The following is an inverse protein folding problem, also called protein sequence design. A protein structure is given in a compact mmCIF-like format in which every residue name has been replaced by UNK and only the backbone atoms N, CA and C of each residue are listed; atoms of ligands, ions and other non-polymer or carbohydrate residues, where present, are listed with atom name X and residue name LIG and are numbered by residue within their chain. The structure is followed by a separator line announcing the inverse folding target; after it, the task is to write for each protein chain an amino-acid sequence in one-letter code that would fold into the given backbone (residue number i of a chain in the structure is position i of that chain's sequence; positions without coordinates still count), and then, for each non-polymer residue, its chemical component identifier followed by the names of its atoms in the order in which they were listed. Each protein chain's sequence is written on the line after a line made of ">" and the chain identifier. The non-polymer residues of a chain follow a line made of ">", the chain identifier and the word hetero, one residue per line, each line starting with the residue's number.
data_IF_597305624872
#
_entry.id   IF_597305624872
#
_cell.length_a   1.000
_cell.length_b   1.000
_cell.length_c   1.000
_cell.angle_alpha   90.00
_cell.angle_beta   90.00
_cell.angle_gamma   90.00
#
_symmetry.space_group_name_H-M   'P 1'
#
loop_
_entity.id
_entity.type
_entity.pdbx_description
1 polymer ?
#
# COMPACT_ATOMS: atom_id res chain seq x y z
N UNK A 1 29.98 -50.97 -22.40
CA UNK A 1 29.26 -51.23 -21.78
C UNK A 1 29.27 -49.72 -20.92
N UNK A 2 29.93 -48.87 -21.43
CA UNK A 2 29.48 -47.19 -20.79
C UNK A 2 28.59 -46.28 -20.88
N UNK A 3 28.01 -46.95 -22.22
CA UNK A 3 27.04 -45.85 -22.76
C UNK A 3 25.75 -45.84 -21.64
N UNK A 4 24.76 -46.55 -20.80
CA UNK A 4 23.92 -46.77 -19.94
C UNK A 4 24.19 -46.23 -18.78
N UNK A 5 25.44 -46.03 -18.71
CA UNK A 5 26.35 -45.41 -17.14
C UNK A 5 25.88 -43.94 -17.50
N UNK A 6 26.52 -43.86 -18.64
CA UNK A 6 27.07 -42.20 -19.24
C UNK A 6 25.36 -42.04 -19.10
N UNK A 7 24.13 -42.02 -19.67
CA UNK A 7 22.84 -42.35 -19.85
C UNK A 7 22.15 -42.15 -18.36
N UNK A 8 22.44 -42.84 -16.95
CA UNK A 8 21.93 -42.59 -16.03
C UNK A 8 22.93 -41.59 -15.09
N UNK A 9 23.90 -41.44 -15.47
CA UNK A 9 24.49 -39.95 -14.89
C UNK A 9 24.00 -38.87 -15.45
N UNK A 10 23.78 -39.20 -16.42
CA UNK A 10 22.84 -37.60 -17.48
C UNK A 10 21.60 -37.13 -17.01
N UNK A 11 20.60 -38.51 -16.46
CA UNK A 11 19.28 -38.49 -16.14
C UNK A 11 19.34 -37.75 -14.76
N UNK A 12 20.42 -38.48 -13.82
CA UNK A 12 21.05 -38.00 -12.79
C UNK A 12 21.17 -36.66 -12.31
N UNK A 13 22.06 -35.98 -13.20
CA UNK A 13 22.26 -34.42 -13.58
C UNK A 13 21.00 -33.13 -13.97
N UNK A 14 20.31 -34.33 -14.89
CA UNK A 14 18.36 -33.86 -15.48
C UNK A 14 17.76 -33.81 -14.20
N UNK A 15 17.65 -34.23 -12.69
CA UNK A 15 17.04 -34.06 -11.51
C UNK A 15 18.08 -33.06 -10.44
N UNK A 16 19.27 -32.58 -10.83
CA UNK A 16 19.51 -31.29 -10.15
C UNK A 16 19.78 -30.03 -10.78
N UNK A 17 18.82 -30.10 -11.50
CA UNK A 17 18.75 -28.39 -12.24
C UNK A 17 17.21 -27.82 -11.94
N UNK A 18 16.67 -27.89 -10.87
CA UNK A 18 15.25 -26.85 -10.56
C UNK A 18 15.49 -27.15 -8.78
N UNK A 19 16.63 -25.92 -8.41
CA UNK A 19 16.69 -25.62 -7.34
C UNK A 19 15.47 -25.35 -6.41
N UNK A 20 14.68 -25.21 -7.11
CA UNK A 20 13.52 -24.21 -6.66
C UNK A 20 12.36 -25.45 -6.26
N UNK A 21 12.56 -25.21 -4.80
CA UNK A 21 10.96 -25.76 -4.15
C UNK A 21 9.80 -24.96 -4.61
N UNK A 22 9.00 -26.73 -5.00
CA UNK A 22 7.49 -26.39 -5.05
C UNK A 22 6.55 -25.10 -4.41
N UNK A 23 6.65 -24.30 -4.70
CA UNK A 23 5.62 -23.22 -4.07
C UNK A 23 4.09 -23.64 -3.66
N UNK A 24 3.99 -23.72 -2.69
CA UNK A 24 2.61 -23.59 -2.32
C UNK A 24 2.12 -22.32 -2.44
N UNK A 25 1.25 -21.84 -3.14
CA UNK A 25 0.54 -20.28 -3.24
C UNK A 25 -0.50 -20.23 -2.17
N UNK A 26 -1.08 -20.89 -1.73
CA UNK A 26 -2.08 -20.97 -0.77
C UNK A 26 -1.04 -20.61 0.68
N UNK A 27 -0.08 -21.44 0.50
CA UNK A 27 -0.13 -21.31 1.83
C UNK A 27 0.84 -19.97 1.92
N UNK A 28 1.49 -19.28 1.09
CA UNK A 28 1.93 -18.09 0.97
C UNK A 28 1.52 -16.64 0.97
N UNK A 29 -0.10 -16.96 0.33
CA UNK A 29 -1.26 -16.04 0.54
C UNK A 29 -1.77 -15.92 1.78
N UNK A 30 -2.07 -16.82 2.70
CA UNK A 30 -2.01 -17.04 3.50
C UNK A 30 -1.19 -16.49 4.75
N UNK A 31 0.12 -16.36 4.97
CA UNK A 31 1.23 -15.74 5.66
C UNK A 31 1.51 -14.03 5.72
N UNK A 32 1.09 -14.16 3.95
CA UNK A 32 0.79 -12.63 3.19
C UNK A 32 -0.13 -11.76 3.74
N UNK A 33 -1.57 -12.31 4.13
CA UNK A 33 -2.72 -11.78 4.88
C UNK A 33 -2.68 -11.45 6.01
N UNK A 34 -1.80 -12.65 7.28
CA UNK A 34 -1.42 -12.49 8.56
C UNK A 34 -0.19 -11.14 8.68
N UNK A 35 0.53 -11.11 7.97
CA UNK A 35 1.64 -10.15 7.75
C UNK A 35 1.36 -8.65 7.46
N UNK A 36 0.12 -8.89 6.67
CA UNK A 36 -0.44 -7.45 6.06
C UNK A 36 -1.71 -6.91 7.21
N UNK A 37 -2.45 -7.84 8.11
CA UNK A 37 -3.11 -7.70 9.18
C UNK A 37 -2.20 -6.84 10.07
N UNK A 38 -0.77 -7.58 10.88
CA UNK A 38 -0.26 -6.45 11.38
C UNK A 38 0.37 -5.46 11.48
N UNK A 39 0.69 -5.53 10.20
CA UNK A 39 1.21 -4.18 9.26
C UNK A 39 -0.03 -3.18 9.13
N UNK A 40 -1.47 -2.93 8.80
CA UNK A 40 -2.05 -2.33 8.95
C UNK A 40 -2.44 -1.83 10.36
N UNK A 41 -2.18 -2.44 11.56
CA UNK A 41 -2.72 -2.54 12.78
C UNK A 41 -1.52 -1.42 13.37
N UNK A 42 -0.37 -1.90 13.21
CA UNK A 42 1.19 -1.44 13.61
C UNK A 42 0.94 -0.04 12.53
N UNK A 43 0.41 0.35 11.36
CA UNK A 43 0.42 1.64 11.18
C UNK A 43 -0.56 2.18 11.77
N UNK A 44 -1.68 1.98 12.11
CA UNK A 44 -2.82 2.62 12.38
C UNK A 44 -2.60 2.80 14.30
N UNK A 45 -1.42 2.22 14.74
CA UNK A 45 -0.99 1.85 16.36
C UNK A 45 -2.21 1.70 17.24
N UNK A 46 -2.73 0.93 16.97
CA UNK A 46 -4.55 -0.05 17.40
C UNK A 46 -3.84 -1.63 17.50
N UNK A 47 -4.12 -2.18 18.70
CA UNK A 47 -3.90 -3.48 18.65
C UNK A 47 -4.57 -4.70 18.14
N UNK A 48 -5.79 -4.37 18.29
CA UNK A 48 -7.21 -5.31 17.80
C UNK A 48 -7.84 -4.43 16.83
N UNK A 49 -8.76 -5.06 15.77
CA UNK A 49 -9.82 -3.88 14.92
C UNK A 49 -10.72 -3.58 15.99
N UNK A 50 -11.25 -2.30 15.86
CA UNK A 50 -11.99 -1.58 16.42
C UNK A 50 -13.58 -2.51 17.05
N UNK A 51 -14.47 -2.72 17.45
CA UNK A 51 -15.65 -3.04 17.58
C UNK A 51 -16.87 -2.58 16.61
N UNK A 52 -17.39 -3.12 16.16
CA UNK A 52 -18.40 -3.14 15.29
C UNK A 52 -19.69 -2.36 15.94
N UNK A 53 -19.67 -2.12 17.43
CA UNK A 53 -20.52 -1.88 18.07
C UNK A 53 -20.69 -0.40 18.49
N UNK A 54 -20.84 0.25 17.14
CA UNK A 54 -21.61 1.65 17.47
C UNK A 54 -22.80 1.85 17.03
N UNK A 55 -23.72 2.27 17.72
CA UNK A 55 -25.42 2.89 17.70
C UNK A 55 -25.20 3.90 16.95
N UNK A 56 -23.84 4.58 17.04
CA UNK A 56 -23.38 5.72 15.67
C UNK A 56 -22.86 5.34 14.59
N UNK A 57 -22.74 4.36 14.34
CA UNK A 57 -22.09 3.96 12.90
C UNK A 57 -22.94 3.94 12.03
N UNK A 58 -23.15 4.97 11.04
CA UNK A 58 -24.04 5.55 9.92
C UNK A 58 -24.09 4.05 8.97
N UNK A 59 -25.43 3.79 8.55
CA UNK A 59 -25.72 2.97 8.11
C UNK A 59 -25.19 2.57 7.00
N UNK A 60 -25.00 0.82 6.63
CA UNK A 60 -24.09 0.86 5.96
C UNK A 60 -24.58 1.12 4.14
N UNK A 61 -23.52 2.38 3.83
CA UNK A 61 -23.65 2.95 2.38
C UNK A 61 -23.69 4.69 2.37
N UNK A 62 -23.91 5.12 3.46
CA UNK A 62 -23.77 6.37 4.10
C UNK A 62 -22.64 7.26 4.45
N UNK A 63 -21.53 6.77 4.24
CA UNK A 63 -20.44 7.81 3.88
C UNK A 63 -20.48 9.22 3.76
N UNK A 64 -20.12 10.38 4.21
CA UNK A 64 -20.59 11.71 3.84
C UNK A 64 -19.77 12.29 2.66
N UNK A 65 -20.44 13.01 1.54
CA UNK A 65 -20.04 13.15 0.43
C UNK A 65 -18.50 13.73 0.55
N UNK A 66 -18.68 14.76 1.92
CA UNK A 66 -16.70 15.33 2.01
C UNK A 66 -15.60 14.45 2.17
N UNK A 67 -16.19 13.07 2.95
CA UNK A 67 -15.20 12.20 3.11
C UNK A 67 -14.73 11.82 1.62
N UNK A 68 -16.09 11.19 0.83
CA UNK A 68 -15.52 10.53 -0.15
C UNK A 68 -14.74 11.55 -1.10
N UNK A 69 -14.73 12.98 -1.14
CA UNK A 69 -14.33 14.04 -2.03
C UNK A 69 -12.71 14.08 -1.64
N UNK A 70 -12.78 14.23 -0.10
CA UNK A 70 -11.19 13.69 0.75
C UNK A 70 -10.19 12.56 0.02
N UNK A 71 -11.37 11.72 0.34
CA UNK A 71 -10.71 10.06 0.19
C UNK A 71 -10.45 10.00 -1.49
N UNK A 72 -11.15 10.60 -2.51
CA UNK A 72 -10.45 10.54 -4.03
C UNK A 72 -9.79 11.29 -3.91
N UNK A 73 -9.24 12.37 -3.64
CA UNK A 73 -8.41 13.81 -3.71
C UNK A 73 -7.02 12.91 -3.03
N UNK A 74 -7.17 12.40 -1.66
CA UNK A 74 -5.61 11.79 -1.40
C UNK A 74 -5.52 10.88 -2.51
N UNK A 75 -6.37 9.75 -2.80
CA UNK A 75 -5.83 8.86 -3.83
C UNK A 75 -5.25 9.21 -4.84
N UNK A 76 -5.65 10.09 -5.55
CA UNK A 76 -4.79 10.93 -6.78
C UNK A 76 -3.34 11.38 -6.32
N UNK A 77 -3.60 12.17 -5.50
CA UNK A 77 -1.94 12.67 -4.59
C UNK A 77 -1.35 11.71 -4.52
N UNK A 78 -1.52 10.48 -3.78
CA UNK A 78 -0.70 9.21 -3.48
C UNK A 78 -0.31 9.04 -4.88
N UNK A 79 -1.01 8.13 -5.66
CA UNK A 79 -0.60 8.01 -7.24
C UNK A 79 0.61 8.82 -7.74
N UNK A 80 -0.10 10.13 -7.58
CA UNK A 80 1.28 11.10 -8.19
C UNK A 80 2.56 11.22 -7.23
N UNK A 81 2.19 11.10 -5.76
CA UNK A 81 3.65 10.67 -5.06
C UNK A 81 4.51 9.47 -5.68
N UNK A 82 3.68 8.42 -5.40
CA UNK A 82 4.45 7.11 -5.67
C UNK A 82 5.17 7.28 -7.13
N UNK A 83 4.48 7.90 -8.12
CA UNK A 83 5.54 8.30 -9.94
C UNK A 83 6.70 9.00 -9.46
N UNK A 84 6.11 9.85 -8.31
CA UNK A 84 7.50 11.01 -8.58
C UNK A 84 8.57 10.26 -7.61
N UNK A 85 8.41 9.04 -6.43
CA UNK A 85 9.25 8.66 -5.86
C UNK A 85 10.08 7.21 -6.70
N UNK A 86 9.47 6.94 -7.49
CA UNK A 86 9.93 5.73 -8.48
C UNK A 86 10.81 6.74 -9.54
N UNK A 87 10.43 7.85 -10.31
CA UNK A 87 11.03 8.86 -10.87
C UNK A 87 12.97 9.01 -10.25
N UNK A 88 12.33 9.20 -8.70
CA UNK A 88 13.88 9.86 -8.03
C UNK A 88 14.71 8.52 -7.07
N UNK A 89 13.97 8.08 -7.71
CA UNK A 89 15.00 5.81 -7.51
C UNK A 89 14.72 6.06 -5.43
N UNK A 90 13.99 6.58 -4.71
CA UNK A 90 13.62 7.44 -3.15
C UNK A 90 13.16 5.92 -2.69
N UNK A 91 14.23 5.40 -1.90
CA UNK A 91 13.92 3.93 -1.04
C UNK A 91 13.89 4.25 0.56
N UNK A 92 14.32 5.39 0.93
CA UNK A 92 14.20 6.09 2.43
C UNK A 92 13.38 6.21 3.02
N UNK A 93 12.83 5.49 3.95
CA UNK A 93 11.58 5.79 4.59
C UNK A 93 12.16 5.95 6.44
N UNK A 94 11.28 7.20 6.37
CA UNK A 94 12.04 7.54 8.00
C UNK A 94 10.80 6.53 9.03
N UNK A 95 10.93 6.45 10.02
CA UNK A 95 10.36 5.67 11.21
C UNK A 95 9.19 6.80 11.07
N UNK A 96 9.08 8.34 11.19
CA UNK A 96 7.96 8.75 11.18
C UNK A 96 6.90 8.67 9.95
N UNK A 97 7.18 8.32 9.00
CA UNK A 97 6.64 7.98 7.66
C UNK A 97 6.22 6.64 7.44
N UNK A 98 6.26 5.37 8.65
CA UNK A 98 5.97 4.69 8.91
C UNK A 98 4.42 4.49 9.70
N UNK A 99 4.46 5.11 10.29
CA UNK A 99 3.00 5.73 10.59
C UNK A 99 2.05 6.14 9.78
N UNK A 100 0.22 5.94 10.03
CA UNK A 100 -0.30 6.36 9.32
C UNK A 100 -0.85 7.92 10.01
N UNK A 101 -0.88 8.67 8.80
CA UNK A 101 -1.19 9.88 8.71
C UNK A 101 -2.75 10.54 9.11
N UNK A 102 -3.09 10.89 9.30
CA UNK A 102 -4.58 11.66 9.37
C UNK A 102 -4.43 13.31 8.43
N UNK A 103 -5.54 12.71 7.37
CA UNK A 103 -5.53 14.03 6.28
C UNK A 103 -6.56 14.83 6.54
N UNK A 104 -6.48 16.15 6.18
CA UNK A 104 -7.24 17.30 6.39
C UNK A 104 -7.26 18.20 5.35
N UNK A 105 -8.82 18.27 4.90
CA UNK A 105 -8.33 19.86 3.21
C UNK A 105 -8.82 21.05 4.32
N UNK A 106 -8.21 22.39 3.66
CA UNK A 106 -8.56 23.50 4.07
C UNK A 106 -8.62 24.37 3.17
N UNK A 107 -10.08 24.66 2.96
CA UNK A 107 -10.57 25.51 1.72
C UNK A 107 -9.75 26.90 2.06
N UNK A 108 -8.99 27.17 0.68
CA UNK A 108 -8.49 28.86 1.03
C UNK A 108 -9.78 29.86 0.61
N UNK A 109 -9.45 31.17 1.28
CA UNK A 109 -10.38 32.17 0.59
C UNK A 109 -9.80 32.30 -0.72
N UNK A 110 -10.94 32.66 -1.25
CA UNK A 110 -10.98 33.51 -2.90
C UNK A 110 -10.23 35.32 -2.35
N UNK A 111 -9.01 35.56 -3.37
CA UNK A 111 -8.53 36.50 -3.23
C UNK A 111 -8.98 37.69 -3.36
N UNK A 112 -8.49 38.70 -2.20
CA UNK A 112 -9.52 39.64 -2.46
C UNK A 112 -9.22 40.53 -3.73
N UNK A 113 -10.29 41.28 -4.36
CA UNK A 113 -10.40 41.49 -5.52
C UNK A 113 -10.14 43.51 -5.23
N UNK A 114 -9.80 44.09 -3.92
CA UNK A 114 -9.60 45.08 -3.89
C UNK A 114 -8.28 45.36 -3.78
N UNK A 115 -7.49 45.31 -5.34
CA UNK A 115 -6.02 46.48 -5.03
C UNK A 115 -7.22 48.08 -6.14
N UNK A 116 -7.54 48.49 -5.51
CA UNK A 116 -7.38 50.50 -5.65
C UNK A 116 -6.12 49.96 -6.39
N UNK A 117 -6.02 50.09 -7.86
CA UNK A 117 -4.56 50.66 -8.55
C UNK A 117 -4.67 52.10 -8.53
N UNK A 118 -3.56 52.82 -7.83
CA UNK A 118 -3.35 54.17 -7.28
C UNK A 118 -3.38 54.74 -9.10
N UNK A 119 -3.65 55.52 -8.82
CA UNK A 119 -4.10 56.88 -10.20
C UNK A 119 -2.95 57.58 -9.88
N UNK A 120 -2.10 57.86 -10.86
CA UNK A 120 -0.76 58.49 -11.14
C UNK A 120 -1.43 59.95 -12.38
#
# INVERSE_FOLDING_TARGET
>A
MRLPFLLLLLLRLSEGFNTCQSIDLDAQKSRRIEAVRGQILSKLRIRSPPEDDDDDDPPPGSVPPEVLLLYNSTRELMKERARLAESACERESSEEDYYAKEVQRIDMQPPRTDSSLPQY
#
